data_IF_828264725079
#
_entry.id   IF_828264725079
#
_cell.length_a   1.000
_cell.length_b   1.000
_cell.length_c   1.000
_cell.angle_alpha   90.00
_cell.angle_beta   90.00
_cell.angle_gamma   90.00
#
_symmetry.space_group_name_H-M   'P 1'
#
loop_
_entity.id
_entity.type
_entity.pdbx_description
1 polymer ?
#
# COMPACT_ATOMS: atom_id res chain seq x y z
N UNK A 1 8.96 -0.22 8.53
CA UNK A 1 8.88 0.27 7.53
C UNK A 1 8.46 1.74 7.19
N UNK A 2 9.61 2.89 7.38
CA UNK A 2 9.08 4.13 7.30
C UNK A 2 9.75 4.60 5.71
N UNK A 3 8.82 5.55 5.21
CA UNK A 3 9.43 5.93 3.75
C UNK A 3 8.40 7.14 3.29
N UNK A 4 8.93 7.91 2.28
CA UNK A 4 8.02 8.97 1.75
C UNK A 4 6.94 8.40 0.45
N UNK A 5 5.76 8.60 0.79
CA UNK A 5 5.02 8.11 -0.09
C UNK A 5 4.87 8.67 -1.83
N UNK A 6 5.74 8.17 -2.76
CA UNK A 6 5.91 8.32 -3.71
C UNK A 6 4.98 8.28 -5.25
N UNK A 7 4.03 7.28 -5.01
CA UNK A 7 2.95 6.69 -5.87
C UNK A 7 1.51 6.09 -4.95
N UNK A 8 0.54 6.44 -5.76
CA UNK A 8 -0.46 5.39 -4.99
C UNK A 8 -1.16 5.15 -6.41
N UNK A 9 -1.67 3.89 -6.52
CA UNK A 9 -2.32 3.07 -7.53
C UNK A 9 -3.51 2.22 -6.91
N UNK A 10 -4.56 2.90 -7.53
CA UNK A 10 -5.90 2.19 -6.58
C UNK A 10 -6.08 0.59 -7.61
N UNK A 11 -6.70 -0.49 -7.19
CA UNK A 11 -7.03 -1.61 -7.56
C UNK A 11 -8.05 -2.36 -7.13
N UNK A 12 -8.78 -3.21 -8.15
CA UNK A 12 -9.89 -3.80 -7.69
C UNK A 12 -9.60 -5.49 -8.03
N UNK A 13 -9.00 -5.93 -7.22
CA UNK A 13 -8.60 -7.35 -7.35
C UNK A 13 -10.01 -8.51 -7.30
N UNK A 14 -9.87 -9.61 -8.42
CA UNK A 14 -11.20 -10.32 -8.65
C UNK A 14 -10.90 -11.92 -8.35
N UNK A 15 -10.87 -12.45 -7.70
CA UNK A 15 -10.35 -13.68 -6.87
C UNK A 15 -11.07 -14.95 -7.93
N UNK A 16 -10.69 -15.85 -7.76
CA UNK A 16 -11.42 -17.52 -8.06
C UNK A 16 -12.38 -17.87 -7.33
N UNK A 17 -12.58 -17.24 -6.32
CA UNK A 17 -13.77 -17.75 -5.74
C UNK A 17 -15.16 -16.65 -5.50
N UNK A 18 -14.99 -15.70 -6.76
CA UNK A 18 -15.86 -14.53 -7.03
C UNK A 18 -15.89 -13.53 -6.16
N UNK A 19 -14.84 -13.30 -4.79
CA UNK A 19 -14.69 -12.45 -4.09
C UNK A 19 -13.69 -11.31 -5.12
N UNK A 20 -14.36 -9.97 -4.66
CA UNK A 20 -13.93 -8.83 -5.54
C UNK A 20 -13.28 -7.72 -4.07
N UNK A 21 -11.94 -7.78 -3.97
CA UNK A 21 -11.48 -6.94 -2.92
C UNK A 21 -10.98 -5.52 -3.36
N UNK A 22 -10.98 -4.47 -2.71
CA UNK A 22 -10.57 -3.29 -3.56
C UNK A 22 -9.02 -3.93 -2.79
N UNK A 23 -8.01 -2.90 -3.70
CA UNK A 23 -6.53 -2.51 -2.58
C UNK A 23 -6.04 -1.61 -3.01
N UNK A 24 -4.41 -0.99 -2.54
CA UNK A 24 -4.04 -0.01 -3.08
C UNK A 24 -2.69 -0.29 -2.88
N UNK A 25 -1.95 -0.28 -4.04
CA UNK A 25 -0.63 -0.29 -4.90
C UNK A 25 0.08 1.07 -4.04
N UNK A 26 0.90 0.95 -3.58
CA UNK A 26 2.02 1.75 -2.54
C UNK A 26 3.57 1.71 -3.40
N UNK A 27 3.88 2.85 -3.98
CA UNK A 27 5.04 3.09 -3.64
C UNK A 27 6.09 4.18 -2.20
N UNK A 28 6.55 3.45 -1.49
CA UNK A 28 7.14 4.08 -0.97
C UNK A 28 8.98 4.43 -1.41
N UNK A 29 9.99 5.71 -1.00
CA UNK A 29 10.55 5.88 -1.24
C UNK A 29 11.88 6.28 0.24
N UNK A 30 12.65 5.39 0.08
CA UNK A 30 13.78 6.13 1.10
C UNK A 30 15.42 6.33 0.73
N UNK A 31 15.97 6.54 1.17
CA UNK A 31 17.47 7.60 0.25
C UNK A 31 17.91 6.76 0.04
N UNK A 32 17.87 5.36 -0.25
CA UNK A 32 18.46 3.95 -0.97
C UNK A 32 17.85 3.46 -1.39
N UNK A 33 16.42 3.32 -1.55
CA UNK A 33 15.55 2.60 -2.87
C UNK A 33 14.20 2.53 -2.75
N UNK A 34 13.37 2.26 -3.37
CA UNK A 34 11.95 2.31 -3.93
C UNK A 34 11.52 0.98 -3.01
N UNK A 35 10.26 1.07 -2.19
CA UNK A 35 9.69 -0.38 -1.81
C UNK A 35 8.10 -0.28 -2.50
N UNK A 36 7.64 -1.31 -3.18
CA UNK A 36 6.61 -1.34 -3.39
C UNK A 36 5.37 -2.52 -2.33
N UNK A 37 4.30 -1.91 -1.82
CA UNK A 37 3.62 -2.22 -0.78
C UNK A 37 2.10 -2.41 -1.21
N UNK A 38 1.49 -3.12 -1.19
CA UNK A 38 -0.09 -4.12 -1.45
C UNK A 38 -0.57 -3.64 0.26
N UNK A 39 -1.75 -2.10 -0.01
CA UNK A 39 -2.47 -2.41 1.19
C UNK A 39 -3.88 -3.63 0.80
N UNK A 40 -4.52 -3.98 1.57
CA UNK A 40 -5.55 -4.73 1.20
C UNK A 40 -6.86 -4.73 2.56
N UNK A 41 -8.13 -4.74 1.80
CA UNK A 41 -8.85 -4.99 2.97
C UNK A 41 -9.78 -3.58 3.67
N UNK A 42 -10.13 -3.59 4.70
CA UNK A 42 -10.68 -2.82 5.65
C UNK A 42 -10.50 -1.29 5.66
N UNK A 43 -9.07 -1.31 5.88
CA UNK A 43 -8.18 0.45 5.55
C UNK A 43 -7.98 0.68 4.53
N UNK A 44 -8.27 -0.20 3.25
CA UNK A 44 -8.51 0.90 1.96
C UNK A 44 -8.65 2.07 2.03
N UNK A 45 -9.79 2.63 2.06
CA UNK A 45 -10.93 3.38 2.23
C UNK A 45 -10.51 4.79 3.28
N UNK A 46 -9.74 4.32 4.53
CA UNK A 46 -9.50 5.26 5.32
C UNK A 46 -8.00 5.66 4.92
N UNK A 47 -7.51 5.00 4.36
CA UNK A 47 -5.96 5.13 3.92
C UNK A 47 -5.83 6.17 3.05
N UNK A 48 -7.19 6.19 1.81
CA UNK A 48 -7.62 6.65 0.26
C UNK A 48 -7.31 8.20 1.12
N UNK A 49 -8.94 8.25 1.84
CA UNK A 49 -9.05 9.65 2.48
C UNK A 49 -7.90 10.60 3.15
N UNK A 50 -7.14 9.79 4.24
CA UNK A 50 -6.04 10.65 4.97
C UNK A 50 -4.75 10.47 3.65
N UNK A 51 -4.46 10.25 2.59
CA UNK A 51 -3.93 11.04 1.34
C UNK A 51 -4.16 11.78 0.76
N UNK A 52 -5.66 11.92 0.69
CA UNK A 52 -6.66 13.32 -0.63
C UNK A 52 -6.59 14.15 0.57
N UNK A 53 -6.34 13.77 1.83
CA UNK A 53 -6.28 15.28 2.56
C UNK A 53 -4.97 16.06 3.40
N UNK A 54 -4.41 15.53 2.59
CA UNK A 54 -2.59 15.78 2.96
C UNK A 54 -2.17 16.90 2.34
N UNK A 55 -2.21 17.73 2.81
CA UNK A 55 -1.89 19.36 2.21
C UNK A 55 -0.39 19.53 1.53
N UNK A 56 -0.21 19.43 0.10
CA UNK A 56 0.80 20.70 0.02
C UNK A 56 2.22 19.75 0.10
N UNK A 57 2.35 18.55 0.16
CA UNK A 57 3.55 17.50 0.11
C UNK A 57 3.36 16.44 0.38
N UNK A 58 4.60 15.43 -0.25
CA UNK A 58 4.58 13.76 -0.31
C UNK A 58 4.60 13.71 1.30
N UNK A 59 3.38 12.79 1.74
CA UNK A 59 3.48 12.12 3.17
C UNK A 59 4.16 11.07 3.20
N UNK A 60 4.71 11.24 4.64
CA UNK A 60 5.83 10.15 5.14
C UNK A 60 4.63 9.27 5.76
N UNK A 61 4.68 8.02 5.52
CA UNK A 61 3.93 6.61 5.70
C UNK A 61 4.92 5.70 6.86
N UNK A 62 4.33 5.69 8.07
CA UNK A 62 4.98 4.59 8.91
C UNK A 62 4.25 3.55 8.63
N UNK A 63 4.86 1.71 8.33
CA UNK A 63 4.25 0.48 8.37
C UNK A 63 4.55 -0.33 9.23
N UNK A 64 3.76 -0.69 10.68
CA UNK A 64 4.42 -1.23 11.04
C UNK A 64 3.42 -3.12 11.49
N UNK A 65 3.67 -4.00 11.92
CA UNK A 65 3.46 -5.50 11.85
C UNK A 65 3.11 -5.95 10.42
N UNK A 66 3.73 -5.88 9.59
CA UNK A 66 3.63 -5.89 7.74
C UNK A 66 4.06 -7.32 7.87
N UNK A 67 3.22 -8.12 6.94
CA UNK A 67 3.57 -9.43 6.43
C UNK A 67 4.36 -9.04 5.31
N UNK A 68 5.57 -9.47 5.27
CA UNK A 68 7.03 -9.85 4.10
C UNK A 68 6.13 -10.63 3.10
N UNK A 69 5.78 -10.73 2.16
CA UNK A 69 5.71 -11.35 1.13
C UNK A 69 6.73 -11.22 -0.23
N UNK A 70 7.11 -11.91 -0.59
CA UNK A 70 8.24 -12.00 -1.95
C UNK A 70 7.42 -12.32 -3.16
N UNK A 71 6.95 -11.20 -3.91
CA UNK A 71 6.38 -11.98 -5.41
C UNK A 71 6.89 -11.30 -6.24
N UNK A 72 7.46 -12.28 -7.27
CA UNK A 72 8.21 -11.39 -8.08
C UNK A 72 9.07 -10.29 -8.15
N UNK A 73 10.10 -10.14 -7.15
CA UNK A 73 11.04 -9.67 -7.01
C UNK A 73 11.00 -8.56 -5.61
N UNK A 74 9.86 -7.91 -6.20
CA UNK A 74 9.99 -6.72 -4.97
C UNK A 74 9.07 -5.89 -4.81
N UNK A 75 8.00 -7.19 -4.53
CA UNK A 75 6.34 -6.33 -3.54
C UNK A 75 6.31 -6.91 -2.66
N UNK A 76 6.02 -6.59 -1.37
CA UNK A 76 5.37 -6.70 -0.40
C UNK A 76 4.18 -6.71 0.32
N UNK A 77 2.88 -7.66 0.31
CA UNK A 77 2.09 -7.47 0.45
C UNK A 77 1.36 -7.26 1.97
N UNK A 78 0.36 -6.69 2.46
CA UNK A 78 -0.42 -6.23 3.36
C UNK A 78 -2.18 -6.98 3.55
N UNK A 79 -1.97 -7.75 4.42
CA UNK A 79 -3.95 -8.03 4.25
C UNK A 79 -3.55 -8.35 6.20
N UNK A 80 -4.03 -7.78 6.46
CA UNK A 80 -4.80 -8.26 8.26
C UNK A 80 -5.72 -9.20 8.10
N UNK A 81 -5.54 -9.86 8.76
CA UNK A 81 -6.00 -11.26 9.00
C UNK A 81 -7.49 -10.76 10.46
#
# INVERSE_FOLDING_TARGET
VVGVLTSVQHDKNFFPDGKVTQSVTLQLDDQRRSLCCELSGRLVDEFKKSVDSSAGGLPVVVLQFMKITISQGFCVNFSRF
#
